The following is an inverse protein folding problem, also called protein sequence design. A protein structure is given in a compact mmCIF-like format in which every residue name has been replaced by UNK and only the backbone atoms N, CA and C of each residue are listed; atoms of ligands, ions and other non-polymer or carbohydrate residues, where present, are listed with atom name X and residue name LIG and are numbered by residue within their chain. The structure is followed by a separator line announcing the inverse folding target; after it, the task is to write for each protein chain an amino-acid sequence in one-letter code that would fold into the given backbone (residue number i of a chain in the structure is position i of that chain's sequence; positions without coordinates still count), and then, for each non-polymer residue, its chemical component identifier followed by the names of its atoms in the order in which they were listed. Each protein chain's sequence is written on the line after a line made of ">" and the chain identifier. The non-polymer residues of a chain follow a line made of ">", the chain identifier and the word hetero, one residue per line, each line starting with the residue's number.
data_IF_405878003072
#
_entry.id   IF_405878003072
#
_cell.length_a   1.000
_cell.length_b   1.000
_cell.length_c   1.000
_cell.angle_alpha   90.00
_cell.angle_beta   90.00
_cell.angle_gamma   90.00
#
_symmetry.space_group_name_H-M   'P 1'
#
loop_
_entity.id
_entity.type
_entity.pdbx_description
1 polymer ?
#
# COMPACT_ATOMS: atom_id res chain seq x y z
N UNK A 1 -5.81 -0.09 -9.54
CA UNK A 1 -4.49 0.54 -8.41
C UNK A 1 -2.86 0.13 -9.36
N UNK A 2 -3.41 -1.17 -9.26
CA UNK A 2 -2.27 -2.32 -9.51
C UNK A 2 -1.23 -2.25 -10.41
N UNK A 3 -2.32 -2.03 -11.73
CA UNK A 3 -1.89 -1.65 -13.15
C UNK A 3 -0.58 -0.27 -13.63
N UNK A 4 -0.94 1.07 -12.43
CA UNK A 4 -0.44 2.29 -12.41
C UNK A 4 1.06 2.10 -11.60
N UNK A 5 0.90 0.99 -10.54
CA UNK A 5 2.11 0.83 -9.86
C UNK A 5 3.19 0.05 -10.67
N UNK A 6 2.58 -1.12 -11.40
CA UNK A 6 3.42 -1.52 -12.10
C UNK A 6 3.96 -0.37 -13.36
N UNK A 7 2.88 0.02 -13.76
CA UNK A 7 3.73 0.84 -14.82
C UNK A 7 4.70 2.04 -14.08
N UNK A 8 4.59 2.55 -13.03
CA UNK A 8 5.12 3.74 -12.44
C UNK A 8 6.28 2.78 -12.49
N UNK A 9 6.69 2.03 -11.35
CA UNK A 9 8.03 1.36 -11.39
C UNK A 9 8.81 1.03 -12.55
N UNK A 10 7.77 0.38 -13.82
CA UNK A 10 8.47 0.65 -15.14
C UNK A 10 8.99 1.25 -15.49
N UNK A 11 8.59 3.09 -15.15
CA UNK A 11 9.13 4.38 -15.75
C UNK A 11 10.45 4.48 -15.10
N UNK A 12 11.09 3.57 -14.49
CA UNK A 12 12.17 4.11 -13.84
C UNK A 12 13.10 2.76 -13.97
N UNK A 13 12.76 1.55 -14.09
CA UNK A 13 13.78 0.57 -14.76
C UNK A 13 13.01 -0.79 -15.36
N UNK A 14 13.70 -1.40 -15.47
CA UNK A 14 13.18 -2.73 -16.51
C UNK A 14 13.41 -4.28 -15.39
N UNK A 15 11.93 -4.56 -14.88
CA UNK A 15 12.03 -5.51 -13.99
C UNK A 15 11.56 -6.90 -14.48
N UNK A 16 11.84 -7.82 -13.59
CA UNK A 16 10.77 -9.08 -13.82
C UNK A 16 9.45 -9.32 -12.76
N UNK A 17 8.85 -10.09 -13.27
CA UNK A 17 7.44 -10.16 -12.19
C UNK A 17 7.69 -10.44 -10.74
N UNK A 18 8.76 -10.78 -10.47
CA UNK A 18 9.12 -11.13 -9.13
C UNK A 18 9.81 -9.92 -8.62
N UNK A 19 10.32 -9.07 -9.23
CA UNK A 19 11.33 -7.50 -8.78
C UNK A 19 10.13 -6.87 -8.30
N UNK A 20 8.52 -6.77 -9.24
CA UNK A 20 8.08 -5.50 -9.36
C UNK A 20 7.25 -6.56 -8.44
N UNK A 21 6.81 -7.68 -7.68
CA UNK A 21 6.38 -8.35 -6.60
C UNK A 21 7.36 -8.20 -5.33
N UNK A 22 8.73 -7.83 -5.28
CA UNK A 22 9.24 -7.72 -4.44
C UNK A 22 9.17 -6.12 -3.79
N UNK A 23 9.44 -5.43 -5.13
CA UNK A 23 9.25 -3.97 -4.79
C UNK A 23 8.09 -3.06 -4.48
N UNK A 24 6.81 -4.09 -4.76
CA UNK A 24 5.73 -3.24 -4.15
C UNK A 24 5.60 -3.73 -2.57
N UNK A 25 5.92 -5.07 -2.20
CA UNK A 25 5.95 -5.43 -0.59
C UNK A 25 6.59 -4.73 -0.16
N UNK A 26 7.76 -3.70 -0.52
CA UNK A 26 8.53 -3.24 0.14
C UNK A 26 8.16 -1.65 0.25
N UNK A 27 7.66 -0.96 -0.76
CA UNK A 27 7.01 0.29 -1.01
C UNK A 27 5.91 0.67 -1.02
N UNK A 28 4.74 0.10 -1.11
CA UNK A 28 3.61 0.47 -1.96
C UNK A 28 2.42 -0.59 -0.77
N UNK A 29 3.02 -1.50 0.27
CA UNK A 29 1.86 -1.88 1.11
C UNK A 29 1.07 -1.28 1.67
N UNK A 30 1.94 -0.45 2.37
CA UNK A 30 1.17 0.43 3.60
C UNK A 30 0.36 1.21 3.36
N UNK A 31 0.20 1.83 1.70
CA UNK A 31 -1.21 1.90 1.72
C UNK A 31 -1.83 1.43 0.39
N UNK A 32 -1.70 0.61 -0.25
CA UNK A 32 -2.39 -0.09 -1.12
C UNK A 32 -2.98 -1.77 -0.33
N UNK A 33 -3.70 -1.96 -0.67
CA UNK A 33 -4.06 -3.28 -0.93
C UNK A 33 -4.06 -3.75 -2.04
N UNK A 34 -2.84 -4.15 -2.53
CA UNK A 34 -2.53 -4.70 -3.02
C UNK A 34 -2.36 -6.48 -3.35
N UNK A 35 -3.55 -7.24 -3.41
CA UNK A 35 -3.11 -8.98 -3.51
C UNK A 35 -2.46 -9.35 -3.99
N UNK A 36 -1.29 -10.07 -3.94
CA UNK A 36 0.05 -10.02 -4.47
C UNK A 36 -0.30 -11.19 -5.50
N UNK A 37 -1.32 -11.84 -5.49
CA UNK A 37 -2.43 -12.75 -6.57
C UNK A 37 -2.70 -11.49 -7.83
N UNK A 38 -2.78 -10.37 -7.63
CA UNK A 38 -2.71 -9.30 -9.01
C UNK A 38 -2.27 -9.34 -10.04
N UNK A 39 -0.95 -9.07 -9.24
CA UNK A 39 0.42 -9.06 -10.08
C UNK A 39 0.34 -8.93 -11.41
N UNK A 40 0.00 -10.59 -11.64
CA UNK A 40 0.33 -11.30 -12.93
C UNK A 40 -0.42 -11.20 -13.59
N UNK A 41 -2.01 -11.28 -13.70
CA UNK A 41 -2.67 -11.08 -13.73
C UNK A 41 -3.09 -9.38 -14.60
N UNK A 42 -2.12 -8.76 -13.48
CA UNK A 42 -2.11 -7.39 -14.34
C UNK A 42 -1.31 -7.34 -15.46
N UNK A 43 -0.07 -7.65 -14.88
CA UNK A 43 1.12 -7.64 -16.23
C UNK A 43 0.57 -8.17 -17.54
N UNK A 44 -0.37 -9.53 -17.44
CA UNK A 44 -0.82 -10.33 -18.43
C UNK A 44 -1.36 -9.10 -19.13
N UNK A 45 -2.59 -8.46 -18.61
CA UNK A 45 -3.53 -7.28 -19.18
C UNK A 45 -2.69 -5.93 -19.53
N UNK A 46 -1.42 -5.69 -19.32
CA UNK A 46 -0.91 -4.71 -19.81
C UNK A 46 -0.26 -4.93 -20.46
N UNK A 47 0.22 -5.91 -20.78
CA UNK A 47 0.60 -6.90 -21.74
C UNK A 47 -0.39 -7.00 -23.42
N UNK A 48 -1.45 -7.58 -23.11
CA UNK A 48 -2.58 -7.29 -23.97
C UNK A 48 -2.81 -5.91 -24.65
N UNK A 49 -2.67 -4.83 -23.70
CA UNK A 49 -2.81 -3.59 -24.45
C UNK A 49 -1.82 -2.81 -24.35
N UNK A 50 -0.69 -3.84 -24.94
CA UNK A 50 0.71 -2.87 -25.42
C UNK A 50 1.07 -2.07 -24.47
N UNK A 51 0.82 -1.73 -23.09
CA UNK A 51 1.53 -0.60 -22.21
C UNK A 51 2.60 -1.06 -21.73
N UNK A 52 2.96 -2.23 -21.96
CA UNK A 52 4.17 -2.93 -21.79
C UNK A 52 4.29 -4.21 -22.66
N UNK A 53 5.59 -4.31 -22.58
CA UNK A 53 6.65 -5.48 -23.83
C UNK A 53 7.77 -6.28 -22.69
N UNK A 54 7.58 -7.35 -23.25
CA UNK A 54 8.74 -8.21 -22.40
C UNK A 54 9.62 -8.57 -23.20
N UNK A 55 11.29 -9.01 -22.71
CA UNK A 55 12.17 -10.02 -23.84
C UNK A 55 12.44 -11.06 -22.53
N UNK A 56 12.32 -12.17 -23.14
CA UNK A 56 12.68 -13.45 -22.17
C UNK A 56 14.49 -13.42 -22.07
N UNK A 57 14.96 -13.79 -20.45
CA UNK A 57 15.98 -13.88 -20.87
C UNK A 57 16.48 -15.24 -19.69
N UNK A 58 17.66 -15.53 -19.95
CA UNK A 58 18.26 -17.22 -19.21
C UNK A 58 19.20 -16.03 -17.99
N UNK A 59 18.48 -16.31 -16.99
CA UNK A 59 19.54 -16.29 -15.62
C UNK A 59 19.63 -17.22 -14.70
N UNK A 60 20.56 -17.66 -14.65
CA UNK A 60 21.19 -18.84 -13.47
C UNK A 60 20.37 -19.88 -13.56
N UNK A 61 20.62 -19.83 -15.35
CA UNK A 61 19.45 -21.71 -16.00
C UNK A 61 18.08 -21.37 -15.69
N UNK A 62 17.70 -20.31 -16.05
CA UNK A 62 16.17 -20.35 -15.83
C UNK A 62 15.52 -19.08 -16.59
N UNK A 63 14.85 -19.44 -17.06
CA UNK A 63 13.89 -18.82 -17.85
C UNK A 63 13.12 -17.64 -17.52
N UNK A 64 13.21 -16.18 -17.81
CA UNK A 64 12.98 -15.15 -16.90
C UNK A 64 12.31 -13.73 -18.00
N UNK A 65 10.79 -13.68 -17.38
CA UNK A 65 10.71 -12.45 -18.34
C UNK A 65 11.27 -11.10 -17.91
N UNK A 66 11.68 -10.20 -18.31
CA UNK A 66 11.90 -8.51 -17.96
C UNK A 66 10.80 -7.76 -18.90
N UNK A 67 10.15 -7.22 -17.76
CA UNK A 67 9.29 -6.18 -18.58
C UNK A 67 9.69 -4.96 -18.56
N UNK A 68 9.13 -3.83 -19.95
CA UNK A 68 9.58 -2.84 -20.40
C UNK A 68 7.98 -2.17 -20.73
N UNK A 69 8.30 -0.56 -20.06
CA UNK A 69 6.95 0.09 -20.42
C UNK A 69 6.95 0.27 -21.89
N UNK A 70 6.36 0.87 -22.93
CA UNK A 70 5.50 1.29 -24.23
C UNK A 70 5.81 2.70 -23.68
N UNK A 71 5.77 3.26 -25.03
CA UNK A 71 5.13 4.74 -25.26
C UNK A 71 3.86 4.65 -25.00
N UNK A 72 3.10 3.97 -25.49
CA UNK A 72 1.87 4.00 -24.92
C UNK A 72 1.49 3.87 -23.12
N UNK A 73 2.14 3.39 -22.70
CA UNK A 73 2.57 2.37 -21.43
C UNK A 73 2.74 4.27 -20.52
N UNK A 74 3.68 4.66 -20.50
CA UNK A 74 3.98 5.82 -20.76
C UNK A 74 2.66 6.95 -20.35
N UNK A 75 2.64 7.28 -21.50
CA UNK A 75 1.61 8.58 -21.81
C UNK A 75 -0.09 7.88 -21.21
N UNK A 76 -0.45 6.80 -21.07
CA UNK A 76 -1.30 6.07 -20.04
C UNK A 76 -1.38 6.40 -18.74
N UNK A 77 -0.12 6.33 -18.12
CA UNK A 77 0.80 6.44 -16.94
C UNK A 77 0.83 7.52 -16.54
N UNK A 78 1.39 8.80 -17.05
CA UNK A 78 1.41 9.69 -17.06
C UNK A 78 -0.14 10.53 -17.13
N UNK A 79 -1.00 10.16 -17.85
CA UNK A 79 -2.24 10.80 -17.64
C UNK A 79 -2.85 10.40 -16.80
N UNK A 80 -3.02 9.27 -16.05
CA UNK A 80 -3.45 9.08 -14.52
C UNK A 80 -2.72 9.66 -13.63
N UNK A 81 -1.40 9.95 -13.69
CA UNK A 81 -1.02 10.62 -12.50
C UNK A 81 -0.86 12.11 -12.33
N UNK A 82 -1.48 12.87 -13.85
CA UNK A 82 -1.60 14.49 -13.85
C UNK A 82 -3.47 14.55 -13.71
N UNK A 83 -3.94 13.27 -13.16
CA UNK A 83 -5.47 13.73 -12.80
C UNK A 83 -5.59 14.48 -11.67
N UNK A 84 -6.50 14.44 -11.74
CA UNK A 84 -6.83 15.13 -9.95
C UNK A 84 -6.89 14.05 -9.16
N UNK A 85 -6.50 13.69 -8.12
CA UNK A 85 -6.30 12.75 -6.41
C UNK A 85 -8.11 13.03 -6.16
N UNK A 86 -8.22 11.63 -6.45
CA UNK A 86 -9.55 11.39 -5.90
C UNK A 86 -9.66 11.12 -4.23
N UNK A 87 -10.42 11.57 -3.18
CA UNK A 87 -10.67 11.71 -1.69
C UNK A 87 -11.63 10.24 -1.75
N UNK A 88 -10.70 8.59 -1.58
CA UNK A 88 -11.96 7.79 -1.66
C UNK A 88 -11.80 7.40 -0.59
N UNK A 89 -12.82 7.29 0.49
CA UNK A 89 -13.50 6.45 2.06
C UNK A 89 -13.20 5.67 2.19
N UNK A 90 -12.51 4.63 1.71
CA UNK A 90 -12.35 3.00 1.99
C UNK A 90 -11.39 2.56 2.78
N UNK A 91 -10.38 2.96 3.46
CA UNK A 91 -9.82 2.02 4.75
C UNK A 91 -10.62 2.48 5.97
N UNK A 92 -10.55 3.84 6.61
CA UNK A 92 -11.01 4.14 7.51
C UNK A 92 -12.38 3.45 7.57
N UNK A 93 -13.16 3.08 6.64
CA UNK A 93 -14.88 2.71 6.49
C UNK A 93 -14.65 1.26 7.18
N UNK A 94 -14.29 0.53 7.62
CA UNK A 94 -14.10 -0.91 7.86
C UNK A 94 -14.21 -1.31 9.24
N UNK A 95 -12.94 0.01 9.83
CA UNK A 95 -13.06 0.30 11.24
C UNK A 95 -14.45 0.97 11.83
N UNK A 96 -14.43 1.98 11.27
CA UNK A 96 -15.82 3.20 12.04
C UNK A 96 -17.05 2.37 11.47
N UNK A 97 -17.37 1.44 10.80
CA UNK A 97 -18.28 0.30 10.71
C UNK A 97 -18.98 -0.37 11.75
N UNK A 98 -17.65 -0.85 12.39
CA UNK A 98 -17.71 -2.41 13.52
C UNK A 98 -18.25 -0.96 14.86
N UNK A 99 -17.60 0.17 14.83
CA UNK A 99 -17.63 0.38 15.96
C UNK A 99 -18.95 1.26 16.18
N UNK A 100 -19.47 2.01 14.89
CA UNK A 100 -20.80 2.10 15.00
C UNK A 100 -22.16 1.79 15.92
N UNK A 101 -21.57 0.14 15.82
CA UNK A 101 -22.13 -1.17 16.39
C UNK A 101 -22.05 -1.21 17.87
N UNK A 102 -20.96 -0.50 18.53
CA UNK A 102 -19.98 -1.39 19.46
C UNK A 102 -21.20 -0.96 20.49
N UNK A 103 -22.35 -0.70 20.48
CA UNK A 103 -23.50 -0.19 22.32
C UNK A 103 -23.83 -1.68 22.19
N UNK A 104 -23.62 -2.61 21.12
CA UNK A 104 -23.95 -4.12 21.03
C UNK A 104 -23.39 -5.05 21.99
N UNK A 105 -22.22 -4.34 22.38
CA UNK A 105 -20.84 -4.93 23.23
C UNK A 105 -20.70 -4.89 24.51
N UNK A 106 -20.28 -5.37 25.26
CA UNK A 106 -19.93 -5.14 26.93
C UNK A 106 -18.51 -4.32 26.86
N UNK A 107 -18.52 -3.48 27.86
CA UNK A 107 -17.23 -2.50 28.09
C UNK A 107 -15.93 -3.23 27.92
N UNK A 108 -15.38 -4.42 28.03
CA UNK A 108 -15.13 -5.38 28.19
C UNK A 108 -14.22 -5.89 26.88
N UNK A 109 -15.23 -6.20 26.15
CA UNK A 109 -15.14 -6.40 24.41
C UNK A 109 -14.80 -5.65 23.51
N UNK A 110 -15.37 -4.28 24.20
CA UNK A 110 -15.44 -2.86 23.53
C UNK A 110 -13.43 -2.62 23.72
N UNK A 111 -13.07 -2.24 25.15
CA UNK A 111 -11.46 -2.57 25.18
C UNK A 111 -10.82 -3.39 24.57
N UNK A 112 -11.38 -4.44 24.75
CA UNK A 112 -10.52 -5.68 24.11
C UNK A 112 -10.19 -5.80 22.49
N UNK A 113 -11.80 -5.33 21.95
CA UNK A 113 -11.19 -5.14 20.56
C UNK A 113 -11.03 -4.30 20.31
N UNK A 114 -10.73 -2.81 20.79
CA UNK A 114 -9.62 -1.96 20.27
C UNK A 114 -8.27 -2.00 20.51
N UNK A 115 -8.15 -2.44 21.94
CA UNK A 115 -6.55 -2.76 22.54
C UNK A 115 -6.20 -3.54 21.30
N UNK A 116 -6.67 -4.39 20.61
CA UNK A 116 -6.16 -5.55 20.05
C UNK A 116 -6.00 -4.75 18.32
N UNK A 117 -7.24 -3.36 17.98
CA UNK A 117 -6.35 -2.93 16.85
C UNK A 117 -5.55 -2.03 17.04
N UNK A 118 -5.38 -1.62 17.96
CA UNK A 118 -4.26 -0.30 18.49
C UNK A 118 -2.66 -1.12 18.47
N UNK A 119 -2.62 -2.24 18.71
CA UNK A 119 -1.80 -3.42 18.77
C UNK A 119 -1.10 -3.37 17.19
N UNK A 120 -2.47 -3.73 16.41
CA UNK A 120 -1.95 -4.67 15.08
C UNK A 120 -1.41 -3.24 14.46
N UNK A 121 -2.35 -1.67 14.76
CA UNK A 121 -1.79 -1.13 14.38
C UNK A 121 -0.61 -0.10 14.47
N UNK A 122 -0.34 -0.46 15.66
CA UNK A 122 1.69 -0.18 16.43
C UNK A 122 2.83 -1.15 14.94
N UNK A 123 2.07 -2.57 15.58
CA UNK A 123 2.96 -3.22 14.50
C UNK A 123 3.18 -3.17 13.02
N UNK A 124 2.16 -2.35 12.12
CA UNK A 124 2.03 -2.00 11.24
C UNK A 124 3.11 -0.90 11.09
N UNK A 125 2.43 0.36 12.25
CA UNK A 125 4.02 1.43 11.97
C UNK A 125 4.97 0.96 12.22
N UNK A 126 5.50 -0.04 13.60
CA UNK A 126 6.53 -0.25 13.88
C UNK A 126 7.48 -1.04 11.85
N UNK A 127 6.91 -1.37 11.62
CA UNK A 127 7.08 -2.43 9.92
C UNK A 127 7.32 -1.29 8.93
N UNK A 128 7.00 -0.21 9.05
CA UNK A 128 6.93 1.12 8.35
C UNK A 128 8.07 1.84 8.69
N UNK A 129 8.59 2.11 10.62
CA UNK A 129 9.68 2.76 10.31
C UNK A 129 11.31 1.35 10.01
N UNK A 130 10.95 0.71 9.67
CA UNK A 130 11.71 0.11 9.66
C UNK A 130 12.16 0.28 8.15
N UNK A 131 11.31 -0.32 7.35
CA UNK A 131 10.96 0.19 5.74
C UNK A 131 11.92 1.66 5.41
N UNK A 132 11.55 2.58 6.15
CA UNK A 132 12.01 3.67 6.29
C UNK A 132 13.14 4.11 6.38
N UNK A 133 13.74 3.16 7.79
CA UNK A 133 15.37 3.10 7.62
C UNK A 133 16.23 2.87 6.66
N UNK A 134 15.41 1.69 6.44
CA UNK A 134 16.28 0.83 4.81
C UNK A 134 16.37 2.06 3.72
N UNK A 135 15.43 2.60 3.43
CA UNK A 135 15.10 3.63 2.03
C UNK A 135 15.65 4.82 1.93
N UNK A 136 16.32 5.19 3.94
CA UNK A 136 16.80 7.04 3.89
C UNK A 136 17.42 7.09 2.96
N UNK A 137 18.47 6.54 2.15
CA UNK A 137 19.92 6.54 1.61
C UNK A 137 19.21 6.59 0.04
N UNK A 138 18.35 5.69 -0.25
CA UNK A 138 18.01 5.17 -1.69
C UNK A 138 16.57 6.37 -1.80
N UNK A 139 15.84 6.13 -1.53
CA UNK A 139 14.42 6.83 -1.79
C UNK A 139 14.67 8.45 -2.02
N UNK A 140 13.83 8.95 -3.45
CA UNK A 140 13.79 10.18 -3.63
C UNK A 140 12.58 11.08 -2.36
N UNK A 141 12.88 12.19 -2.46
CA UNK A 141 11.72 13.24 -1.38
C UNK A 141 10.04 12.72 -1.68
N UNK A 142 9.73 12.35 -2.78
CA UNK A 142 8.64 11.80 -2.91
C UNK A 142 7.81 10.85 -1.88
N UNK A 143 8.73 9.67 -2.38
CA UNK A 143 8.97 8.39 -1.42
C UNK A 143 8.75 8.58 0.02
N UNK A 144 9.84 9.23 0.39
CA UNK A 144 9.70 9.56 1.99
C UNK A 144 8.69 10.48 2.77
N UNK A 145 8.20 11.10 1.43
CA UNK A 145 6.43 11.97 1.91
C UNK A 145 5.73 11.16 2.30
N UNK A 146 5.90 9.58 1.32
CA UNK A 146 4.36 9.02 1.25
C UNK A 146 4.65 8.01 2.62
N UNK A 147 6.12 7.88 2.69
CA UNK A 147 6.50 7.21 3.89
C UNK A 147 6.11 7.58 5.05
N UNK A 148 6.45 9.08 5.39
CA UNK A 148 6.07 10.30 6.49
C UNK A 148 4.83 10.17 7.22
N UNK A 149 4.23 10.25 5.36
CA UNK A 149 2.81 10.62 5.79
C UNK A 149 1.46 9.17 6.33
N UNK A 150 2.20 7.87 6.17
CA UNK A 150 1.90 6.65 6.70
C UNK A 150 2.42 6.78 8.53
N UNK A 151 3.50 7.13 8.50
CA UNK A 151 3.51 7.16 10.15
C UNK A 151 2.70 8.00 10.80
N UNK A 152 2.82 9.51 10.34
CA UNK A 152 1.51 10.30 10.54
C UNK A 152 0.31 9.75 11.29
N UNK A 153 0.33 9.22 9.66
CA UNK A 153 -1.59 8.75 9.84
C UNK A 153 -1.14 7.34 11.00
N UNK A 154 -0.81 6.67 10.81
CA UNK A 154 -0.94 6.12 11.75
C UNK A 154 -0.87 5.97 13.30
N UNK A 155 0.03 7.18 13.60
CA UNK A 155 0.28 7.79 14.54
C UNK A 155 -1.50 8.62 15.43
N UNK A 156 -1.79 9.22 14.66
CA UNK A 156 -3.20 10.34 14.11
C UNK A 156 -4.18 8.77 14.47
N UNK A 157 -3.91 7.73 14.49
CA UNK A 157 -5.37 6.69 14.78
C UNK A 157 -5.16 6.19 15.53
N UNK A 158 -3.95 5.82 16.15
CA UNK A 158 -3.73 5.30 17.18
C UNK A 158 -3.99 6.39 18.56
N UNK A 159 -3.27 7.01 18.39
CA UNK A 159 -3.59 8.39 19.54
C UNK A 159 -5.23 8.92 19.30
N UNK A 160 -5.64 8.39 18.22
CA UNK A 160 -7.31 8.94 18.35
C UNK A 160 -8.21 7.83 18.97
N UNK A 161 -7.94 6.79 18.98
CA UNK A 161 -8.87 5.70 19.62
C UNK A 161 -8.20 5.49 21.16
N UNK A 162 -6.66 5.58 21.33
CA UNK A 162 -7.01 5.54 22.64
C UNK A 162 -7.42 6.65 23.65
N UNK A 163 -7.27 8.06 23.17
CA UNK A 163 -8.04 9.29 23.93
C UNK A 163 -9.55 8.86 23.93
N UNK A 164 -10.02 8.80 22.75
CA UNK A 164 -11.86 8.23 22.65
C UNK A 164 -12.38 7.30 23.43
N UNK A 165 -11.47 6.51 23.44
CA UNK A 165 -12.20 4.80 24.10
C UNK A 165 -11.73 5.23 25.84
N UNK A 166 -10.81 6.04 26.26
CA UNK A 166 -10.37 6.53 27.31
C UNK A 166 -11.82 7.53 28.57
N UNK A 167 -12.65 7.92 27.00
CA UNK A 167 -13.52 9.17 27.02
C UNK A 167 -14.98 8.10 27.51
N UNK A 168 -15.12 7.01 26.54
CA UNK A 168 -16.36 6.44 26.51
C UNK A 168 -16.46 5.56 27.58
N UNK A 169 -15.21 4.88 28.32
CA UNK A 169 -15.42 4.41 29.40
C UNK A 169 -15.83 5.67 30.79
N UNK A 170 -16.03 6.76 30.66
CA UNK A 170 -16.04 7.40 32.10
C UNK A 170 -17.35 8.33 31.86
N UNK A 171 -18.32 8.00 30.84
CA UNK A 171 -19.72 8.29 30.70
C UNK A 171 -20.28 7.42 30.85
N UNK A 172 -19.73 5.89 31.07
CA UNK A 172 -20.39 4.97 31.55
C UNK A 172 -20.26 4.54 32.92
#
# INVERSE_FOLDING_TARGET
>A
MTKFIILGFLMTENMTGYDIKQKMSISTSNFMDASFGSIYPSLKRLEQKKLICFEEIVENGKLKKVYYITEQGKEEFMTWLRAPIETSKTSAASALSKIFFFDNLSNEEIISSIGNYIEDLTKLKNNLLDVKKMLTNHANNFELCTLNFGLDLYDYIINWYKNNINNLNKEL
#
